data_IF_335626713727
#
_entry.id   IF_335626713727
#
_cell.length_a   1.000
_cell.length_b   1.000
_cell.length_c   1.000
_cell.angle_alpha   90.00
_cell.angle_beta   90.00
_cell.angle_gamma   90.00
#
_symmetry.space_group_name_H-M   'P 1'
#
loop_
_entity.id
_entity.type
_entity.pdbx_description
1 polymer ?
#
# COMPACT_ATOMS: atom_id res chain seq x y z
N UNK A 1 11.37 -0.69 -17.15
CA UNK A 1 10.22 -1.29 -16.26
C UNK A 1 11.18 -2.21 -15.03
N UNK A 2 12.31 -3.20 -15.26
CA UNK A 2 12.62 -4.10 -14.13
C UNK A 2 13.29 -3.05 -13.13
N UNK A 3 13.19 -1.87 -13.06
CA UNK A 3 13.77 -1.16 -12.00
C UNK A 3 12.58 -0.96 -10.87
N UNK A 4 11.43 -0.26 -11.63
CA UNK A 4 10.25 -0.28 -10.80
C UNK A 4 9.77 -1.65 -10.00
N UNK A 5 9.49 -2.68 -11.21
CA UNK A 5 9.43 -4.07 -10.56
C UNK A 5 10.16 -4.21 -9.16
N UNK A 6 11.94 -4.05 -9.28
CA UNK A 6 12.81 -4.89 -8.55
C UNK A 6 12.32 -3.54 -7.07
N UNK A 7 12.06 -2.52 -7.13
CA UNK A 7 11.57 -1.49 -5.94
C UNK A 7 10.15 -1.86 -5.09
N UNK A 8 9.01 -2.46 -6.12
CA UNK A 8 8.20 -2.93 -5.54
C UNK A 8 7.87 -4.42 -5.11
N UNK A 9 8.72 -4.97 -5.55
CA UNK A 9 9.04 -6.24 -5.36
C UNK A 9 9.44 -6.23 -3.74
N UNK A 10 11.03 -5.15 -3.45
CA UNK A 10 11.07 -5.02 -2.00
C UNK A 10 10.29 -4.18 -1.31
N UNK A 11 9.35 -3.42 -1.56
CA UNK A 11 8.16 -2.86 -1.11
C UNK A 11 7.06 -4.20 -0.42
N UNK A 12 7.18 -5.42 -1.17
CA UNK A 12 6.18 -6.29 -0.91
C UNK A 12 6.81 -6.99 0.30
N UNK A 13 8.02 -7.78 -0.15
CA UNK A 13 9.23 -8.05 1.14
C UNK A 13 9.07 -7.60 2.14
N UNK A 14 9.01 -6.24 2.30
CA UNK A 14 8.84 -5.11 3.91
C UNK A 14 7.61 -5.19 3.79
N UNK A 15 6.68 -5.60 3.31
CA UNK A 15 4.98 -5.52 4.11
C UNK A 15 4.85 -6.72 4.89
N UNK A 16 5.21 -7.78 3.82
CA UNK A 16 4.92 -9.12 4.28
C UNK A 16 5.97 -9.25 5.81
N UNK A 17 7.19 -8.87 5.80
CA UNK A 17 8.00 -8.92 7.15
C UNK A 17 7.46 -8.22 8.18
N UNK A 18 6.90 -7.15 8.16
CA UNK A 18 6.03 -5.97 8.66
C UNK A 18 4.98 -6.57 9.17
N UNK A 19 3.67 -7.57 8.28
CA UNK A 19 2.67 -8.07 8.86
C UNK A 19 2.98 -9.01 10.09
N UNK A 20 4.04 -9.99 9.17
CA UNK A 20 4.61 -11.19 10.21
C UNK A 20 4.75 -10.64 11.40
N UNK A 21 5.59 -9.73 12.14
CA UNK A 21 6.16 -8.95 13.12
C UNK A 21 4.74 -8.69 13.66
N UNK A 22 3.91 -8.22 13.41
CA UNK A 22 3.35 -7.61 13.91
C UNK A 22 1.51 -8.45 14.57
N UNK A 23 1.31 -9.43 13.57
CA UNK A 23 1.03 -10.76 13.67
C UNK A 23 1.53 -11.55 14.95
N UNK A 24 2.74 -11.70 14.79
CA UNK A 24 3.11 -12.46 15.96
C UNK A 24 3.12 -12.01 17.63
N UNK A 25 3.35 -10.11 17.66
CA UNK A 25 3.01 -9.53 18.65
C UNK A 25 1.26 -9.54 19.08
N UNK A 26 0.55 -9.70 18.02
CA UNK A 26 -1.14 -10.23 18.15
C UNK A 26 -1.43 -11.18 18.85
N UNK A 27 -0.71 -12.14 18.46
CA UNK A 27 -0.64 -13.38 19.16
C UNK A 27 -0.43 -13.69 20.38
N UNK A 28 1.17 -12.97 20.81
CA UNK A 28 1.69 -12.73 22.06
C UNK A 28 0.69 -12.07 23.16
N UNK A 29 0.23 -11.13 22.62
CA UNK A 29 -0.77 -10.06 23.58
C UNK A 29 -2.23 -11.30 23.80
N UNK A 30 -2.25 -11.81 22.70
CA UNK A 30 -3.41 -12.54 23.19
C UNK A 30 -3.16 -13.60 23.82
N UNK A 31 -2.56 -14.42 24.41
CA UNK A 31 -1.62 -15.05 25.19
C UNK A 31 -1.74 -14.72 26.00
N UNK A 32 -0.96 -14.02 26.41
CA UNK A 32 -0.61 -13.22 27.57
C UNK A 32 -1.76 -12.91 28.17
N UNK A 33 -2.54 -12.16 27.61
CA UNK A 33 -3.94 -11.52 28.17
C UNK A 33 -4.90 -12.76 28.70
N UNK A 34 -4.85 -13.86 28.30
CA UNK A 34 -6.09 -15.13 28.16
C UNK A 34 -5.38 -16.04 29.43
N UNK A 35 -3.86 -16.06 29.57
CA UNK A 35 -3.00 -17.25 30.37
C UNK A 35 -2.62 -16.40 31.89
N UNK A 36 -1.99 -15.28 31.44
CA UNK A 36 -1.20 -14.55 32.67
C UNK A 36 -2.10 -13.36 33.42
N UNK A 37 -2.95 -12.65 32.21
CA UNK A 37 -3.38 -11.05 32.44
C UNK A 37 -2.81 -9.93 32.27
N UNK A 38 -1.78 -10.20 31.81
CA UNK A 38 -0.84 -9.18 31.24
C UNK A 38 -1.10 -8.57 29.63
N UNK A 39 -1.67 -7.77 29.48
CA UNK A 39 -1.38 -7.18 28.12
C UNK A 39 -0.82 -6.08 27.82
N UNK A 40 -0.04 -6.70 26.12
CA UNK A 40 0.87 -5.30 25.73
C UNK A 40 0.01 -4.15 25.35
N UNK A 41 0.16 -3.21 26.02
CA UNK A 41 -0.25 -2.01 26.33
C UNK A 41 -0.08 -1.42 24.98
N UNK A 42 -1.37 -0.60 24.14
CA UNK A 42 -1.07 -0.14 23.04
C UNK A 42 -0.56 -0.92 21.66
N UNK A 43 -0.69 -2.41 21.82
CA UNK A 43 -0.62 -3.56 20.73
C UNK A 43 -1.55 -3.34 19.29
N UNK A 44 -2.59 -2.54 19.99
CA UNK A 44 -3.96 -2.27 19.20
C UNK A 44 -3.54 -0.92 18.30
N UNK A 45 -3.17 -0.06 18.74
CA UNK A 45 -2.36 1.26 18.12
C UNK A 45 -1.45 1.12 17.70
N UNK A 46 -0.53 0.03 17.51
CA UNK A 46 1.02 -0.48 16.66
C UNK A 46 0.79 -1.16 16.12
N UNK A 47 -0.46 -1.95 16.13
CA UNK A 47 -0.93 -2.89 15.29
C UNK A 47 -1.43 -2.22 13.80
N UNK A 48 -2.12 -1.80 14.02
CA UNK A 48 -3.25 -0.62 13.32
C UNK A 48 -2.12 0.55 12.75
N UNK A 49 -1.85 1.15 13.02
CA UNK A 49 -0.49 2.26 12.00
C UNK A 49 0.52 1.10 11.26
N UNK A 50 1.20 0.21 11.72
CA UNK A 50 1.68 -0.86 11.16
C UNK A 50 0.84 -1.48 10.10
N UNK A 51 -0.22 -1.71 10.26
CA UNK A 51 -1.23 -2.11 9.33
C UNK A 51 -1.16 -1.19 8.16
N UNK A 52 -1.46 0.09 8.16
CA UNK A 52 -1.57 1.23 7.11
C UNK A 52 -0.12 1.05 6.52
N UNK A 53 0.86 1.52 6.97
CA UNK A 53 1.89 1.39 6.00
C UNK A 53 2.36 0.08 5.75
N UNK A 54 2.04 -1.25 5.98
CA UNK A 54 1.90 -2.30 5.12
C UNK A 54 1.49 -2.02 4.23
N UNK A 55 -0.10 -1.63 3.76
CA UNK A 55 -0.94 -1.70 3.11
C UNK A 55 -0.20 -0.84 1.86
N UNK A 56 0.23 0.12 2.45
CA UNK A 56 0.73 1.35 1.41
C UNK A 56 1.71 0.49 0.52
N UNK A 57 2.70 -0.44 1.61
CA UNK A 57 3.97 -0.91 0.79
C UNK A 57 3.73 -2.03 -0.35
N UNK A 58 2.88 -2.57 -0.28
CA UNK A 58 2.00 -3.54 -1.12
C UNK A 58 1.55 -3.06 -2.68
N UNK A 59 1.11 -2.17 -2.46
CA UNK A 59 0.35 -1.14 -3.29
C UNK A 59 1.10 -1.12 -4.75
N UNK A 60 2.63 -1.19 -4.88
CA UNK A 60 3.46 -0.82 -5.70
C UNK A 60 3.13 -2.13 -6.52
N UNK A 61 3.39 -3.17 -5.54
CA UNK A 61 3.52 -4.44 -5.98
C UNK A 61 2.24 -4.80 -6.58
N UNK A 62 1.36 -4.88 -5.94
CA UNK A 62 -0.18 -4.78 -6.91
C UNK A 62 -0.51 -4.24 -8.24
N UNK A 63 -0.23 -3.07 -8.63
CA UNK A 63 -0.23 -2.17 -9.23
C UNK A 63 0.80 -2.99 -10.54
N UNK A 64 2.34 -3.58 -9.91
CA UNK A 64 2.66 -3.95 -11.49
C UNK A 64 2.20 -5.49 -11.98
N UNK A 65 1.88 -6.25 -11.00
CA UNK A 65 1.07 -7.32 -11.40
C UNK A 65 -0.14 -7.58 -11.63
N UNK A 66 -0.98 -5.99 -11.56
CA UNK A 66 -2.53 -5.58 -11.94
C UNK A 66 -3.58 -6.77 -11.19
N UNK A 67 -3.10 -6.47 -9.93
CA UNK A 67 -3.62 -7.41 -8.72
C UNK A 67 -5.06 -6.64 -8.18
N UNK A 68 -5.71 -5.66 -8.99
CA UNK A 68 -6.49 -4.98 -8.63
C UNK A 68 -8.23 -5.26 -9.43
N UNK A 69 -8.72 -4.91 -8.52
CA UNK A 69 -10.16 -5.85 -8.96
C UNK A 69 -10.72 -5.18 -9.93
N UNK A 70 -11.04 -6.09 -11.14
CA UNK A 70 -11.41 -5.51 -12.34
C UNK A 70 -12.93 -6.21 -12.64
N UNK A 71 -13.48 -5.01 -13.03
CA UNK A 71 -15.48 -5.31 -13.38
C UNK A 71 -15.67 -5.59 -14.36
N UNK A 72 -15.32 -6.58 -15.42
CA UNK A 72 -15.60 -7.13 -16.91
C UNK A 72 -17.08 -7.48 -16.87
N UNK A 73 -17.97 -7.50 -16.15
CA UNK A 73 -19.48 -8.08 -16.73
C UNK A 73 -19.87 -6.51 -17.32
N UNK A 74 -19.60 -5.37 -17.49
CA UNK A 74 -20.06 -4.48 -18.05
C UNK A 74 -18.86 -4.39 -19.74
N UNK A 75 -17.84 -5.07 -19.51
CA UNK A 75 -16.99 -4.92 -21.13
C UNK A 75 -16.70 -6.21 -21.72
N UNK A 76 -17.03 -7.24 -21.45
CA UNK A 76 -17.20 -8.86 -21.22
C UNK A 76 -17.87 -8.83 -23.18
N UNK A 77 -18.69 -7.87 -23.85
CA UNK A 77 -18.87 -7.94 -25.26
C UNK A 77 -18.07 -6.86 -25.92
N UNK A 78 -17.56 -5.39 -25.25
CA UNK A 78 -16.63 -4.93 -25.84
C UNK A 78 -15.47 -5.56 -26.68
N UNK A 79 -14.82 -4.84 -27.71
CA UNK A 79 -13.99 -5.21 -28.55
C UNK A 79 -12.57 -5.28 -27.95
N UNK A 80 -11.48 -5.56 -27.50
CA UNK A 80 -10.12 -5.85 -27.34
C UNK A 80 -9.45 -4.35 -27.21
N UNK A 81 -10.22 -3.71 -28.58
CA UNK A 81 -9.19 -2.24 -28.29
C UNK A 81 -9.89 -1.38 -27.61
N UNK A 82 -11.40 -1.70 -27.11
CA UNK A 82 -12.44 -1.06 -26.22
C UNK A 82 -11.67 -1.59 -24.56
N UNK A 83 -11.21 -2.42 -25.01
CA UNK A 83 -11.08 -3.11 -23.46
C UNK A 83 -9.64 -2.50 -22.81
N UNK A 84 -8.60 -2.20 -23.92
CA UNK A 84 -7.47 -1.56 -24.05
C UNK A 84 -7.35 -0.30 -23.58
N UNK A 85 -8.26 0.42 -24.27
CA UNK A 85 -8.11 1.38 -24.06
C UNK A 85 -9.00 2.11 -22.87
N UNK A 86 -10.41 1.37 -22.14
CA UNK A 86 -10.50 1.43 -20.55
C UNK A 86 -9.81 0.70 -19.80
N UNK A 87 -8.92 0.34 -19.92
CA UNK A 87 -7.35 -0.34 -19.19
C UNK A 87 -6.38 0.81 -18.72
N UNK A 88 -6.03 1.52 -19.74
CA UNK A 88 -5.36 2.46 -19.54
C UNK A 88 -5.77 3.79 -19.20
N UNK A 89 -7.50 4.25 -19.76
CA UNK A 89 -8.15 5.19 -18.77
C UNK A 89 -8.14 5.06 -17.53
N UNK A 90 -8.37 3.57 -16.91
CA UNK A 90 -8.42 3.21 -15.22
C UNK A 90 -6.80 3.04 -14.79
N UNK A 91 -5.89 2.56 -15.27
CA UNK A 91 -4.27 3.01 -14.89
C UNK A 91 -4.23 4.16 -14.69
N UNK A 92 -4.64 5.45 -15.95
CA UNK A 92 -4.21 6.78 -15.56
C UNK A 92 -5.22 7.43 -14.72
N UNK A 93 -6.14 7.04 -14.06
CA UNK A 93 -6.57 7.50 -12.86
C UNK A 93 -6.28 6.94 -11.49
N UNK A 94 -6.09 5.80 -11.87
CA UNK A 94 -5.17 4.91 -10.61
C UNK A 94 -3.55 5.98 -10.13
N UNK A 95 -2.80 6.46 -10.87
CA UNK A 95 -1.77 7.28 -11.50
C UNK A 95 -2.41 8.56 -10.95
N UNK A 96 -3.23 9.04 -11.31
CA UNK A 96 -3.68 10.38 -10.59
C UNK A 96 -4.42 10.07 -9.12
N UNK A 97 -4.88 8.92 -8.64
CA UNK A 97 -5.55 9.26 -7.24
C UNK A 97 -4.32 9.33 -6.71
N UNK A 98 -3.35 7.70 -6.89
CA UNK A 98 -2.36 7.92 -6.07
C UNK A 98 -1.13 8.70 -6.00
N UNK A 99 -1.04 9.44 -7.36
CA UNK A 99 -0.44 10.93 -6.94
C UNK A 99 -0.90 12.15 -6.56
N UNK A 100 -2.21 11.97 -5.85
CA UNK A 100 -2.87 12.85 -5.04
C UNK A 100 -2.59 12.56 -3.68
N UNK A 101 -2.98 10.99 -3.33
CA UNK A 101 -2.91 10.42 -2.50
C UNK A 101 -0.79 10.30 -1.18
N UNK A 102 -0.34 10.35 -2.58
CA UNK A 102 1.28 10.72 -2.38
C UNK A 102 1.37 12.46 -1.58
N UNK A 103 0.82 13.29 -2.23
CA UNK A 103 0.66 14.79 -1.70
C UNK A 103 0.02 14.96 -0.74
N UNK A 104 -1.01 14.58 -0.56
CA UNK A 104 -1.56 14.58 0.81
C UNK A 104 -1.05 14.08 1.96
N UNK A 105 -0.58 12.95 1.63
CA UNK A 105 0.03 11.98 2.64
C UNK A 105 1.57 12.68 3.16
N UNK A 106 1.91 13.27 2.31
CA UNK A 106 3.57 14.26 2.33
C UNK A 106 2.85 15.85 3.47
N UNK A 107 1.70 16.34 2.96
CA UNK A 107 1.28 17.40 4.15
C UNK A 107 0.75 16.99 5.35
N UNK A 108 0.29 15.80 5.56
CA UNK A 108 -0.31 15.16 6.42
C UNK A 108 0.82 15.17 7.60
N UNK A 109 2.12 14.51 6.81
CA UNK A 109 3.38 13.95 7.54
C UNK A 109 3.78 14.72 8.28
N UNK A 110 3.97 15.98 7.20
CA UNK A 110 4.62 17.47 7.73
C UNK A 110 4.06 18.46 8.59
N UNK A 111 2.60 18.12 8.67
CA UNK A 111 1.93 18.72 9.53
C UNK A 111 1.67 17.51 10.85
N UNK A 112 1.73 16.15 11.17
CA UNK A 112 1.99 15.59 12.13
C UNK A 112 3.52 16.14 12.54
N UNK A 113 4.54 16.25 12.48
CA UNK A 113 5.54 16.51 12.67
C UNK A 113 5.88 17.50 13.34
N UNK A 114 4.97 18.66 12.38
CA UNK A 114 5.04 20.28 13.67
C UNK A 114 4.27 20.20 14.54
N UNK A 115 3.38 19.20 14.68
CA UNK A 115 2.10 19.31 15.98
C UNK A 115 3.10 18.14 16.79
N UNK A 116 3.81 17.28 16.53
CA UNK A 116 3.95 16.51 17.44
C UNK A 116 3.13 15.57 17.72
N UNK A 117 2.34 14.75 16.52
CA UNK A 117 1.20 14.81 17.25
C UNK A 117 1.43 12.76 17.23
N UNK A 118 0.76 12.67 18.02
CA UNK A 118 0.73 11.02 18.43
C UNK A 118 -0.10 10.22 18.99
N UNK A 119 -0.12 8.83 19.30
CA UNK A 119 -1.22 8.02 19.55
C UNK A 119 -1.33 8.31 20.89
N UNK A 120 -2.97 8.11 21.22
CA UNK A 120 -3.33 8.55 22.77
C UNK A 120 -2.45 7.81 24.00
N UNK A 121 -2.54 6.51 23.72
CA UNK A 121 -1.67 5.73 24.82
C UNK A 121 -0.12 5.49 24.77
N UNK A 122 0.06 5.25 23.66
CA UNK A 122 1.95 4.85 23.17
C UNK A 122 2.26 6.47 23.08
N UNK A 123 1.33 7.17 22.71
CA UNK A 123 2.13 8.59 22.21
C UNK A 123 3.13 8.43 21.20
N UNK A 124 2.98 6.95 20.14
CA UNK A 124 3.74 6.79 19.17
C UNK A 124 3.78 7.74 17.90
N UNK A 125 4.38 8.24 16.98
CA UNK A 125 4.43 9.25 16.29
C UNK A 125 4.42 9.01 15.03
N UNK A 126 3.02 9.65 14.79
CA UNK A 126 2.12 9.04 13.63
C UNK A 126 2.82 9.52 12.12
N UNK A 127 3.86 11.05 12.48
CA UNK A 127 4.45 11.06 11.21
C UNK A 127 5.66 10.47 10.38
N UNK A 128 5.86 8.77 11.16
CA UNK A 128 6.88 7.80 10.81
C UNK A 128 6.30 6.63 9.63
N UNK A 129 4.68 6.97 10.01
CA UNK A 129 3.84 6.20 9.20
C UNK A 129 3.81 6.85 8.30
N UNK A 130 3.45 8.07 7.51
CA UNK A 130 3.16 8.87 6.95
C UNK A 130 4.32 8.82 6.09
N UNK A 131 5.64 9.20 6.32
CA UNK A 131 6.94 9.05 6.07
C UNK A 131 6.66 7.71 5.51
N UNK A 132 6.54 6.65 5.85
CA UNK A 132 6.67 4.66 5.43
C UNK A 132 5.62 5.01 3.86
N UNK A 133 4.73 5.57 4.19
CA UNK A 133 3.35 5.85 3.11
C UNK A 133 3.70 6.45 1.87
N UNK A 134 4.15 7.49 1.96
CA UNK A 134 4.63 8.81 0.55
C UNK A 134 5.46 7.67 -0.48
N UNK A 135 6.91 7.10 -0.12
CA UNK A 135 7.29 6.37 -1.25
C UNK A 135 6.90 5.41 -1.86
N UNK A 136 5.83 4.52 -1.31
CA UNK A 136 5.05 3.67 -1.40
C UNK A 136 4.33 3.99 -2.93
N UNK A 137 3.24 5.47 -2.16
CA UNK A 137 2.29 6.08 -3.25
C UNK A 137 3.23 6.28 -4.37
N UNK A 138 3.84 7.42 -3.98
CA UNK A 138 4.91 7.84 -4.95
C UNK A 138 5.15 6.88 -6.28
N UNK A 139 5.88 5.76 -5.65
CA UNK A 139 6.53 4.46 -6.57
C UNK A 139 5.02 3.90 -7.41
N UNK A 140 4.10 3.55 -6.59
CA UNK A 140 2.31 3.31 -7.01
C UNK A 140 2.07 4.51 -8.02
N UNK A 141 2.21 5.20 -8.27
CA UNK A 141 1.76 6.53 -8.98
C UNK A 141 2.71 6.24 -10.33
N UNK A 142 3.52 6.22 -9.57
CA UNK A 142 4.82 6.06 -11.22
C UNK A 142 5.11 5.03 -11.98
N UNK A 143 4.65 3.81 -11.25
CA UNK A 143 4.48 2.21 -12.42
C UNK A 143 2.82 2.69 -13.13
N UNK A 144 1.84 3.13 -12.33
CA UNK A 144 0.54 3.20 -12.88
C UNK A 144 0.50 4.17 -14.27
N UNK A 145 1.40 5.36 -14.43
CA UNK A 145 1.39 6.04 -15.61
C UNK A 145 2.42 5.62 -16.18
N UNK A 146 3.48 4.77 -16.41
CA UNK A 146 4.09 3.87 -16.91
C UNK A 146 3.49 3.50 -17.79
N UNK A 147 2.55 2.65 -17.28
CA UNK A 147 1.63 1.43 -17.53
C UNK A 147 0.74 2.46 -18.89
N UNK A 148 -0.08 3.66 -18.23
CA UNK A 148 -0.66 4.37 -19.36
C UNK A 148 -0.04 4.11 -20.36
N UNK A 149 1.06 4.63 -20.36
CA UNK A 149 1.84 5.75 -21.33
C UNK A 149 2.93 4.25 -22.26
N UNK A 150 3.35 3.52 -21.53
CA UNK A 150 4.26 2.33 -22.99
C UNK A 150 2.75 1.46 -22.73
N UNK A 151 1.70 1.29 -22.22
CA UNK A 151 1.16 -0.14 -22.43
C UNK A 151 1.07 -0.92 -21.23
N UNK A 152 0.33 -2.33 -21.41
CA UNK A 152 0.36 -3.17 -20.91
C UNK A 152 1.57 -4.30 -21.25
N UNK A 153 2.94 -4.41 -20.99
CA UNK A 153 3.19 -5.61 -21.24
C UNK A 153 2.74 -6.90 -20.43
N UNK A 154 3.33 -7.99 -21.39
CA UNK A 154 3.03 -8.96 -20.96
C UNK A 154 3.29 -9.27 -19.92
N UNK A 155 2.70 -9.05 -18.70
CA UNK A 155 3.20 -9.71 -17.51
C UNK A 155 2.08 -11.06 -16.73
N UNK A 156 1.81 -11.52 -17.51
CA UNK A 156 0.43 -12.34 -17.68
C UNK A 156 0.62 -14.13 -17.53
N UNK A 157 2.61 -14.41 -17.86
CA UNK A 157 3.02 -15.78 -18.06
C UNK A 157 3.60 -16.33 -16.83
N UNK A 158 3.31 -15.94 -15.58
CA UNK A 158 3.71 -16.21 -14.41
C UNK A 158 2.82 -16.88 -13.00
N UNK A 159 1.63 -17.03 -13.69
CA UNK A 159 0.51 -17.82 -12.29
C UNK A 159 1.27 -19.13 -11.50
#
# INVERSE_FOLDING_TARGET
MKLLENLAKLCAILAGVLLTIITFMTCASLIGRNTTGATLVGDFELTGVATGAAIALFMPWCQVRRGNIIVDFFTARASERTNAWLDKFGALLLALTFALLSWRTTLGGLNAYNTQSGTMMLGFPEWIIYLSMVPAFTLTAVIALSQTLFGFGDAGEDA
#
